data_IF_099284326062
#
_entry.id   IF_099284326062
#
_cell.length_a   1.000
_cell.length_b   1.000
_cell.length_c   1.000
_cell.angle_alpha   90.00
_cell.angle_beta   90.00
_cell.angle_gamma   90.00
#
_symmetry.space_group_name_H-M   'P 1'
#
loop_
_entity.id
_entity.type
_entity.pdbx_description
1 polymer ?
#
# COMPACT_ATOMS: atom_id res chain seq x y z
N UNK A 1 12.63 10.79 -4.31
CA UNK A 1 11.83 10.42 -3.26
C UNK A 1 11.95 10.95 -1.69
N UNK A 2 10.56 11.30 -1.18
CA UNK A 2 10.12 11.55 0.04
C UNK A 2 11.32 10.68 1.18
N UNK A 3 11.85 11.70 2.40
CA UNK A 3 12.65 10.92 3.42
C UNK A 3 12.45 8.96 3.53
N UNK A 4 13.35 8.49 2.59
CA UNK A 4 13.41 7.47 2.67
C UNK A 4 14.18 6.61 4.02
N UNK A 5 14.12 7.04 5.09
CA UNK A 5 14.10 6.98 6.57
C UNK A 5 13.09 6.15 7.44
N UNK A 6 12.16 7.22 7.51
CA UNK A 6 11.34 7.17 8.62
C UNK A 6 9.75 7.18 7.39
N UNK A 7 10.11 7.41 6.57
CA UNK A 7 8.75 7.42 5.49
C UNK A 7 7.56 8.10 5.69
N UNK A 8 7.46 9.66 6.94
CA UNK A 8 6.92 10.06 7.23
C UNK A 8 5.49 10.92 6.50
N UNK A 9 4.75 10.35 6.83
CA UNK A 9 2.98 10.85 6.22
C UNK A 9 3.51 12.51 5.58
N UNK A 10 4.19 13.30 6.61
CA UNK A 10 4.23 15.02 6.17
C UNK A 10 5.05 14.88 5.93
N UNK A 11 6.03 13.99 4.92
CA UNK A 11 6.76 14.42 3.57
C UNK A 11 6.16 13.65 2.38
N UNK A 12 5.88 12.39 2.87
CA UNK A 12 5.29 11.45 1.49
C UNK A 12 3.85 12.07 0.99
N UNK A 13 3.18 12.02 1.89
CA UNK A 13 1.47 12.21 0.77
C UNK A 13 1.86 13.58 -0.02
N UNK A 14 2.35 15.03 0.64
CA UNK A 14 2.80 16.35 -0.03
C UNK A 14 3.82 15.39 -1.57
N UNK A 15 4.49 15.05 -1.43
CA UNK A 15 5.51 14.42 -2.34
C UNK A 15 4.59 13.88 -3.53
N UNK A 16 3.60 12.49 -2.96
CA UNK A 16 2.92 11.69 -4.03
C UNK A 16 2.11 12.94 -4.70
N UNK A 17 0.73 13.63 -3.57
CA UNK A 17 -0.33 14.21 -4.56
C UNK A 17 0.93 15.04 -5.37
N UNK A 18 1.88 16.44 -5.27
CA UNK A 18 2.15 17.24 -6.00
C UNK A 18 3.21 17.31 -6.44
N UNK A 19 4.06 16.48 -6.27
CA UNK A 19 5.46 16.47 -7.07
C UNK A 19 5.05 15.36 -8.75
N UNK A 20 4.60 13.97 -8.03
CA UNK A 20 4.49 13.05 -8.98
C UNK A 20 2.95 13.17 -9.82
N UNK A 21 1.96 14.16 -9.42
CA UNK A 21 0.68 14.90 -9.60
C UNK A 21 -0.16 13.65 -10.25
N UNK A 22 -0.57 13.30 -9.17
CA UNK A 22 -1.66 12.01 -9.32
C UNK A 22 -3.27 12.49 -9.58
N UNK A 23 -3.61 11.55 -10.10
CA UNK A 23 -5.07 12.14 -10.51
C UNK A 23 -5.90 11.04 -10.83
N UNK A 24 -7.22 11.19 -10.91
CA UNK A 24 -7.98 9.66 -11.33
C UNK A 24 -8.02 8.61 -11.99
N UNK A 25 -6.99 8.91 -13.29
CA UNK A 25 -6.33 8.26 -14.16
C UNK A 25 -4.64 7.70 -13.99
N UNK A 26 -4.53 7.62 -12.44
CA UNK A 26 -3.32 7.09 -12.03
C UNK A 26 -3.61 5.85 -11.32
N UNK A 27 -2.35 4.82 -11.33
CA UNK A 27 -2.08 3.76 -10.82
C UNK A 27 -1.01 3.42 -9.85
N UNK A 28 -1.64 3.95 -8.39
CA UNK A 28 -0.12 3.34 -7.47
C UNK A 28 0.21 2.40 -7.21
N UNK A 29 1.38 1.74 -7.29
CA UNK A 29 1.83 0.84 -6.76
C UNK A 29 2.56 1.22 -5.48
N UNK A 30 2.34 0.64 -4.21
CA UNK A 30 3.40 0.82 -2.81
C UNK A 30 4.15 -0.73 -2.31
N UNK A 31 5.05 -0.45 -1.84
CA UNK A 31 5.23 -1.64 -1.24
C UNK A 31 5.63 -1.24 0.27
N UNK A 32 5.69 -2.23 1.14
CA UNK A 32 6.09 -1.82 2.76
C UNK A 32 5.27 -0.66 3.32
N UNK A 33 5.99 0.27 3.90
CA UNK A 33 5.41 1.94 4.00
C UNK A 33 4.72 3.05 2.85
N UNK A 34 5.30 2.39 1.45
CA UNK A 34 4.87 2.88 0.27
C UNK A 34 2.88 2.50 0.54
N UNK A 35 2.59 1.04 0.69
CA UNK A 35 1.03 0.87 0.95
C UNK A 35 0.22 2.02 2.08
N UNK A 36 1.21 1.98 3.10
CA UNK A 36 0.29 3.10 4.54
C UNK A 36 0.29 4.84 3.74
N UNK A 37 1.25 4.93 3.15
CA UNK A 37 1.35 6.19 2.46
C UNK A 37 0.03 6.18 1.58
N UNK A 38 0.06 5.18 0.20
CA UNK A 38 -1.24 5.35 -0.22
C UNK A 38 -2.91 4.98 -0.02
N UNK A 39 -2.55 4.23 1.43
CA UNK A 39 -3.88 4.17 1.74
C UNK A 39 -4.38 5.34 2.87
N UNK A 40 -3.28 5.78 3.53
CA UNK A 40 -3.66 7.76 3.90
C UNK A 40 -3.90 8.11 2.70
N UNK A 41 -3.02 8.38 2.10
CA UNK A 41 -3.63 9.23 0.41
C UNK A 41 -4.85 9.29 0.00
N UNK A 42 -5.20 8.02 0.07
CA UNK A 42 -6.90 7.48 -0.53
C UNK A 42 -7.81 7.89 0.48
N UNK A 43 -7.59 8.22 1.65
CA UNK A 43 -8.36 9.23 2.61
C UNK A 43 -9.21 10.78 2.18
N UNK A 44 -7.75 10.98 1.13
CA UNK A 44 -8.77 12.52 0.74
C UNK A 44 -8.82 12.44 -1.25
N UNK A 45 -7.44 11.79 -1.85
CA UNK A 45 -7.39 11.49 -2.81
C UNK A 45 -7.75 10.44 -3.84
N UNK A 46 -8.37 10.49 -5.15
CA UNK A 46 -8.83 9.89 -5.74
C UNK A 46 -7.80 8.86 -7.03
N UNK A 47 -7.78 7.56 -6.88
CA UNK A 47 -6.80 7.63 -8.77
C UNK A 47 -7.82 6.14 -8.56
N UNK A 48 -7.09 6.09 -10.42
CA UNK A 48 -7.74 4.54 -11.08
C UNK A 48 -7.71 3.02 -10.65
N UNK A 49 -6.32 3.03 -10.00
CA UNK A 49 -6.14 1.90 -8.81
C UNK A 49 -4.68 1.50 -8.18
N UNK A 50 -4.70 0.70 -7.26
CA UNK A 50 -4.12 0.84 -6.45
C UNK A 50 -3.36 -0.93 -6.38
N UNK A 51 -1.84 -1.00 -5.88
CA UNK A 51 -1.43 -2.52 -5.77
C UNK A 51 -0.62 -2.04 -4.95
N UNK A 52 -0.88 -2.64 -3.67
CA UNK A 52 -0.67 -2.86 -2.24
C UNK A 52 0.95 -4.11 -1.89
N UNK A 53 1.90 -4.14 -1.88
CA UNK A 53 2.75 -5.16 -1.26
C UNK A 53 2.91 -5.22 -0.46
N UNK A 54 3.03 -6.17 0.61
CA UNK A 54 2.52 -6.44 2.02
C UNK A 54 2.39 -4.88 2.71
N UNK A 55 1.47 -5.06 2.78
CA UNK A 55 0.05 -3.86 3.46
C UNK A 55 0.73 -4.34 4.97
N UNK A 56 0.38 -3.19 5.90
CA UNK A 56 -0.53 -3.77 7.35
C UNK A 56 -1.15 -2.39 7.94
N UNK A 57 -1.86 -2.59 9.22
CA UNK A 57 -2.53 -1.51 9.60
C UNK A 57 -2.20 -0.79 11.33
N UNK A 58 -1.09 -1.78 11.41
CA UNK A 58 -0.67 -1.30 12.97
C UNK A 58 1.04 -0.77 12.92
N UNK A 59 1.80 -0.25 13.66
CA UNK A 59 2.82 0.17 13.67
C UNK A 59 3.76 -1.27 14.22
N UNK A 60 2.93 -2.16 14.24
CA UNK A 60 3.98 -3.88 15.17
C UNK A 60 4.50 -3.37 16.03
N UNK A 61 4.15 -2.68 16.85
CA UNK A 61 5.09 -1.95 18.14
C UNK A 61 6.72 -1.74 18.19
N UNK A 62 6.70 -1.20 16.45
CA UNK A 62 8.10 -0.82 15.89
C UNK A 62 8.14 0.62 16.42
N UNK A 63 9.00 1.28 17.13
CA UNK A 63 9.15 2.53 17.34
C UNK A 63 9.58 3.48 16.41
N UNK A 64 10.16 3.24 15.33
CA UNK A 64 10.36 3.15 14.07
C UNK A 64 9.33 3.59 13.07
N UNK A 65 8.82 2.69 13.07
CA UNK A 65 7.38 2.58 11.99
C UNK A 65 6.26 3.70 12.62
N UNK A 66 6.07 4.05 14.02
CA UNK A 66 5.37 5.35 15.25
C UNK A 66 5.56 6.53 14.36
N UNK A 67 6.86 6.26 14.32
CA UNK A 67 7.75 7.62 13.54
C UNK A 67 7.18 8.16 11.85
N UNK A 68 6.71 7.24 11.76
CA UNK A 68 6.27 7.42 10.18
C UNK A 68 4.76 8.34 10.28
N UNK A 69 4.21 8.26 11.16
CA UNK A 69 2.88 9.35 11.28
C UNK A 69 1.85 8.42 10.67
N UNK A 70 2.30 7.50 9.83
CA UNK A 70 0.85 6.36 9.33
C UNK A 70 -0.25 6.11 10.45
N UNK A 71 -0.02 5.08 11.57
CA UNK A 71 -0.60 4.78 12.26
C UNK A 71 -1.32 5.70 13.78
N UNK A 72 -0.88 7.26 13.90
CA UNK A 72 -1.42 7.66 15.14
C UNK A 72 -3.09 8.03 15.33
N UNK A 73 -3.77 7.15 14.18
CA UNK A 73 -5.08 7.63 14.04
C UNK A 73 -6.18 6.35 13.36
N UNK A 74 -7.21 6.05 13.57
CA UNK A 74 -8.03 5.34 12.99
C UNK A 74 -7.50 5.64 11.39
N UNK A 75 -8.00 4.53 10.73
CA UNK A 75 -7.66 4.40 9.21
C UNK A 75 -9.06 4.62 8.65
N UNK A 76 -9.83 5.62 7.80
CA UNK A 76 -11.17 5.80 7.01
C UNK A 76 -11.62 4.33 6.32
N UNK A 77 -11.52 3.44 6.58
CA UNK A 77 -11.18 2.09 5.31
C UNK A 77 -12.76 2.35 4.17
N UNK A 78 -13.74 2.96 4.65
CA UNK A 78 -14.87 3.20 3.63
C UNK A 78 -14.41 4.35 2.55
N UNK A 79 -13.62 5.07 3.04
CA UNK A 79 -13.59 6.29 2.54
C UNK A 79 -12.17 5.59 1.12
N UNK A 80 -11.35 5.51 1.77
CA UNK A 80 -10.09 4.15 1.27
C UNK A 80 -10.17 3.23 0.15
N UNK A 81 -11.70 3.27 0.56
CA UNK A 81 -11.87 1.69 -0.62
C UNK A 81 -12.71 2.65 -1.61
N UNK A 82 -13.03 3.85 -1.60
CA UNK A 82 -14.06 3.75 -2.22
C UNK A 82 -13.91 5.42 -3.34
N UNK A 83 -11.94 5.62 -2.88
CA UNK A 83 -11.63 6.70 -3.78
C UNK A 83 -10.69 5.79 -4.65
N UNK A 84 -10.29 4.80 -4.39
CA UNK A 84 -9.86 3.66 -5.76
C UNK A 84 -10.55 2.70 -6.64
N UNK A 85 -10.90 2.39 -8.08
CA UNK A 85 -11.80 1.64 -8.70
C UNK A 85 -11.85 0.84 -8.37
N UNK A 86 -9.85 -0.15 -8.07
CA UNK A 86 -10.07 -1.58 -7.81
C UNK A 86 -8.94 -1.55 -6.56
N UNK A 87 -8.50 -2.36 -5.98
CA UNK A 87 -7.38 -2.50 -5.11
C UNK A 87 -7.03 -3.78 -5.60
N UNK A 88 -5.83 -4.10 -5.52
CA UNK A 88 -5.37 -5.36 -5.53
C UNK A 88 -4.12 -5.26 -4.56
N UNK A 89 -4.18 -6.63 -3.29
CA UNK A 89 -2.96 -6.65 -2.62
C UNK A 89 -2.05 -8.17 -2.97
N UNK A 90 -0.93 -8.03 -2.78
CA UNK A 90 -0.17 -9.02 -2.76
C UNK A 90 0.90 -9.09 -0.57
N UNK A 91 0.86 -10.56 -0.24
CA UNK A 91 1.28 -10.94 0.77
C UNK A 91 2.33 -11.82 0.73
N UNK A 92 3.00 -12.24 1.41
CA UNK A 92 3.76 -13.50 1.56
C UNK A 92 3.51 -14.04 3.00
N UNK A 93 2.90 -15.29 3.05
CA UNK A 93 2.85 -15.78 4.58
C UNK A 93 4.66 -16.10 5.12
N UNK A 94 5.07 -15.78 4.46
CA UNK A 94 6.74 -16.20 4.95
C UNK A 94 7.41 -14.77 4.89
N UNK A 95 6.23 -13.58 4.99
CA UNK A 95 6.95 -12.23 5.45
C UNK A 95 7.51 -12.13 7.05
N UNK A 96 8.95 -11.75 7.50
CA UNK A 96 9.07 -11.79 8.69
C UNK A 96 9.43 -10.68 9.77
N UNK A 97 8.91 -9.81 8.43
CA UNK A 97 8.70 -8.24 8.85
C UNK A 97 7.24 -7.90 9.49
N UNK A 98 5.93 -8.14 8.49
CA UNK A 98 4.81 -8.23 8.70
C UNK A 98 4.01 -9.41 8.52
N UNK A 99 3.58 -9.98 9.53
CA UNK A 99 2.71 -10.75 9.53
C UNK A 99 1.79 -11.12 8.92
N UNK A 100 1.09 -12.32 8.14
CA UNK A 100 0.08 -11.95 7.46
C UNK A 100 -0.91 -11.99 7.77
N UNK A 101 -1.31 -11.93 9.26
CA UNK A 101 -2.32 -11.46 9.62
C UNK A 101 -2.60 -9.88 9.65
N UNK A 102 -2.12 -9.21 9.15
CA UNK A 102 -1.71 -7.47 8.62
C UNK A 102 -2.19 -7.40 7.63
N UNK A 103 -1.63 -8.19 6.88
CA UNK A 103 -2.12 -8.36 5.29
C UNK A 103 -3.39 -8.69 4.99
N UNK A 104 -4.13 -9.91 5.70
CA UNK A 104 -5.39 -10.15 5.87
C UNK A 104 -6.69 -9.68 6.00
N UNK A 105 -5.93 -8.72 7.61
CA UNK A 105 -7.45 -7.69 7.88
C UNK A 105 -6.96 -6.72 7.17
N UNK A 106 -5.78 -5.85 6.57
CA UNK A 106 -6.00 -5.15 5.33
C UNK A 106 -7.34 -5.07 4.26
N UNK A 107 -6.80 -6.83 3.87
CA UNK A 107 -7.62 -7.36 1.95
C UNK A 107 -8.97 -7.27 2.80
N UNK A 108 -8.95 -8.08 3.91
CA UNK A 108 -10.83 -7.71 4.60
C UNK A 108 -11.56 -6.51 4.77
N UNK A 109 -10.80 -5.24 5.37
CA UNK A 109 -11.52 -3.94 5.22
C UNK A 109 -11.50 -3.28 4.03
N UNK A 110 -10.69 -3.33 3.20
CA UNK A 110 -10.59 -2.85 1.55
C UNK A 110 -11.25 -3.73 1.12
N UNK A 111 -11.66 -5.09 1.12
CA UNK A 111 -12.01 -5.77 0.06
C UNK A 111 -11.65 -6.05 -1.28
N UNK A 112 -10.05 -5.97 -0.79
CA UNK A 112 -9.29 -5.97 -2.02
C UNK A 112 -9.21 -7.29 -3.19
N UNK A 113 -8.49 -7.69 -4.18
CA UNK A 113 -8.64 -8.85 -5.09
C UNK A 113 -6.67 -9.01 -3.91
N UNK A 114 -7.11 -10.23 -3.43
CA UNK A 114 -6.19 -10.33 -2.11
C UNK A 114 -5.48 -11.62 -2.78
N UNK A 115 -3.93 -11.55 -2.60
CA UNK A 115 -3.00 -12.91 -3.36
C UNK A 115 -1.79 -12.99 -2.12
N UNK A 116 -2.03 -14.06 -1.72
CA UNK A 116 -1.01 -14.85 -1.07
C UNK A 116 -0.07 -15.38 -1.88
N UNK A 117 1.27 -15.32 -2.02
CA UNK A 117 2.33 -15.67 -2.41
C UNK A 117 3.77 -16.16 -1.71
N UNK A 118 3.44 -17.45 -2.08
CA UNK A 118 4.38 -18.20 -0.81
C UNK A 118 5.90 -17.66 -1.21
N UNK A 119 6.62 -17.95 0.03
CA UNK A 119 7.88 -17.57 -0.30
C UNK A 119 8.79 -16.75 -1.07
N UNK A 120 8.00 -15.46 -1.08
CA UNK A 120 8.06 -14.43 -1.55
C UNK A 120 9.11 -13.48 -0.29
N UNK A 121 9.38 -13.28 1.02
CA UNK A 121 9.53 -12.30 2.08
C UNK A 121 8.74 -11.75 2.40
N UNK A 122 9.27 -10.56 2.74
CA UNK A 122 9.14 -9.09 2.01
C UNK A 122 8.90 -8.43 0.96
N UNK A 123 9.29 -9.14 -0.20
CA UNK A 123 9.29 -8.98 -1.65
C UNK A 123 10.67 -7.93 -1.87
N UNK A 124 11.77 -8.13 -1.39
CA UNK A 124 13.04 -7.76 -1.62
C UNK A 124 13.45 -8.11 -2.38
N UNK A 125 13.43 -9.11 -3.15
CA UNK A 125 13.75 -9.58 -4.28
C UNK A 125 13.92 -8.38 -5.78
N UNK A 126 14.54 -8.93 -6.95
CA UNK A 126 14.98 -7.91 -7.81
C UNK A 126 13.16 -7.96 -8.85
N UNK A 127 12.93 -8.79 -8.57
CA UNK A 127 11.71 -8.98 -9.90
C UNK A 127 9.93 -9.24 -9.18
N UNK A 128 9.22 -8.92 -9.03
CA UNK A 128 7.75 -8.79 -9.28
C UNK A 128 6.94 -9.23 -10.12
N UNK A 129 6.68 -10.17 -10.94
CA UNK A 129 6.13 -10.08 -12.44
C UNK A 129 4.74 -10.26 -11.51
N UNK A 130 4.00 -10.28 -10.84
CA UNK A 130 2.62 -10.72 -10.49
C UNK A 130 2.45 -9.11 -10.53
N UNK A 131 2.97 -7.76 -9.98
CA UNK A 131 2.41 -6.83 -10.58
C UNK A 131 2.72 -5.96 -11.90
N UNK A 132 3.09 -7.39 -13.16
CA UNK A 132 3.26 -6.65 -14.36
C UNK A 132 2.03 -7.21 -14.98
N UNK A 133 1.62 -8.71 -13.97
CA UNK A 133 0.69 -9.07 -14.61
C UNK A 133 -0.87 -8.79 -14.56
N UNK A 134 -1.11 -8.10 -13.08
CA UNK A 134 -1.78 -7.39 -12.51
C UNK A 134 -2.30 -5.89 -13.27
N UNK A 135 -1.76 -5.43 -13.84
CA UNK A 135 -1.49 -4.31 -13.96
C UNK A 135 -1.96 -4.38 -15.74
N UNK A 136 -1.83 -5.20 -16.61
CA UNK A 136 -1.91 -5.94 -18.22
C UNK A 136 -3.36 -6.31 -17.85
N UNK A 137 -4.01 -7.06 -16.42
CA UNK A 137 -5.36 -7.20 -16.76
C UNK A 137 -6.38 -6.33 -16.40
N UNK A 138 -5.69 -5.18 -15.79
CA UNK A 138 -6.68 -4.37 -14.93
C UNK A 138 -6.75 -3.21 -16.49
N UNK A 139 -5.54 -3.12 -16.96
CA UNK A 139 -5.82 -2.04 -18.13
C UNK A 139 -6.21 -2.17 -19.49
N UNK A 140 -6.48 -3.61 -19.19
CA UNK A 140 -6.64 -4.89 -20.64
C UNK A 140 -5.65 -3.85 -21.86
N UNK A 141 -4.13 -4.46 -21.63
CA UNK A 141 -3.29 -4.29 -22.44
C UNK A 141 -2.21 -5.64 -22.90
#
# INVERSE_FOLDING_TARGET
MPDPHKARESYWLPFIRDALKIDEKTILIGHSSGCEAIMRLLEKDKVRGVILVAACHTDLDNEGEKESEYYNRPWDWDTIKSNAEWIVQLHSPSDRLIPVAEGRFVADKLQSEYMELEKRGHFMGHQLPEVLKVIKEKCHV
#
